data_IF_378436872375
#
_entry.id   IF_378436872375
#
_cell.length_a   1.000
_cell.length_b   1.000
_cell.length_c   1.000
_cell.angle_alpha   90.00
_cell.angle_beta   90.00
_cell.angle_gamma   90.00
#
_symmetry.space_group_name_H-M   'P 1'
#
loop_
_entity.id
_entity.type
_entity.pdbx_description
1 polymer ?
#
# COMPACT_ATOMS: atom_id res chain seq x y z
N UNK A 1 -13.43 -2.74 -3.26
CA UNK A 1 -13.51 -2.61 -1.53
C UNK A 1 -12.86 -1.15 -1.48
N UNK A 2 -14.02 -0.19 -1.15
CA UNK A 2 -13.22 1.47 -0.93
C UNK A 2 -12.81 1.72 0.72
N UNK A 3 -12.70 2.30 1.64
CA UNK A 3 -12.58 3.06 2.89
C UNK A 3 -13.81 2.68 3.38
N UNK A 4 -15.01 2.93 2.92
CA UNK A 4 -16.20 2.88 3.71
C UNK A 4 -16.20 1.20 4.33
N UNK A 5 -15.87 0.02 3.12
CA UNK A 5 -16.45 -0.66 2.65
C UNK A 5 -14.97 -1.71 4.04
N UNK A 6 -13.73 -1.21 4.09
CA UNK A 6 -12.51 -1.48 5.16
C UNK A 6 -13.63 -1.21 6.78
N UNK A 7 -13.81 0.13 7.10
CA UNK A 7 -14.28 0.81 7.85
C UNK A 7 -15.28 -0.31 9.06
N UNK A 8 -16.04 -0.89 8.00
CA UNK A 8 -17.35 -1.59 8.00
C UNK A 8 -16.64 -2.98 8.40
N UNK A 9 -16.42 -3.22 7.68
CA UNK A 9 -15.49 -4.71 7.73
C UNK A 9 -14.87 -5.02 8.86
N UNK A 10 -14.29 -3.80 9.22
CA UNK A 10 -13.10 -3.84 10.66
C UNK A 10 -14.18 -3.45 11.51
N UNK A 11 -15.50 -3.37 11.45
CA UNK A 11 -16.58 -3.20 12.73
C UNK A 11 -17.29 -4.47 13.00
N UNK A 12 -17.25 -5.22 11.82
CA UNK A 12 -18.10 -6.22 11.82
C UNK A 12 -16.92 -7.77 12.31
N UNK A 13 -15.32 -7.21 12.38
CA UNK A 13 -14.53 -8.16 12.73
C UNK A 13 -13.95 -8.15 14.27
N UNK A 14 -14.07 -8.97 14.86
CA UNK A 14 -13.86 -9.20 16.36
C UNK A 14 -11.84 -8.05 16.60
N UNK A 15 -12.19 -7.51 17.71
CA UNK A 15 -10.44 -6.91 18.17
C UNK A 15 -9.37 -7.80 17.49
N UNK A 16 -9.36 -8.78 18.65
CA UNK A 16 -7.88 -9.89 18.11
C UNK A 16 -7.78 -9.55 16.80
N UNK A 17 -8.75 -10.11 15.80
CA UNK A 17 -8.52 -10.34 14.27
C UNK A 17 -8.43 -9.45 13.77
N UNK A 18 -8.76 -7.94 14.27
CA UNK A 18 -8.37 -6.41 13.20
C UNK A 18 -6.99 -6.52 13.40
N UNK A 19 -6.82 -6.51 14.96
CA UNK A 19 -5.18 -6.19 15.42
C UNK A 19 -4.43 -6.98 15.01
N UNK A 20 -4.27 -8.46 14.75
CA UNK A 20 -3.54 -8.94 14.08
C UNK A 20 -3.67 -8.50 12.51
N UNK A 21 -4.58 -8.24 11.63
CA UNK A 21 -4.61 -7.79 10.43
C UNK A 21 -3.70 -7.09 9.81
N UNK A 22 -3.79 -5.97 10.98
CA UNK A 22 -3.50 -4.22 11.25
C UNK A 22 -1.99 -4.93 11.31
N UNK A 23 -1.04 -5.46 12.24
CA UNK A 23 0.18 -5.76 12.35
C UNK A 23 0.24 -6.72 11.45
N UNK A 24 0.14 -7.65 10.80
CA UNK A 24 0.40 -8.31 9.61
C UNK A 24 0.72 -7.64 8.19
N UNK A 25 -0.41 -6.94 8.09
CA UNK A 25 -0.98 -6.17 6.80
C UNK A 25 -0.83 -4.88 6.68
N UNK A 26 -0.69 -4.41 7.61
CA UNK A 26 -0.68 -2.65 7.21
C UNK A 26 0.05 -2.16 6.35
N UNK A 27 1.30 -2.54 5.58
CA UNK A 27 1.98 -2.03 4.18
C UNK A 27 1.19 -2.47 2.96
N UNK A 28 0.35 -3.51 3.02
CA UNK A 28 0.10 -4.07 2.06
C UNK A 28 -1.25 -3.47 1.96
N UNK A 29 -2.08 -3.35 3.03
CA UNK A 29 -2.82 -2.35 3.03
C UNK A 29 -2.91 -1.44 2.06
N UNK A 30 -1.81 -0.08 3.10
CA UNK A 30 -1.45 0.63 2.60
C UNK A 30 -1.42 0.83 0.65
N UNK A 31 -0.60 -0.14 0.21
CA UNK A 31 -0.21 -0.60 -1.21
C UNK A 31 -1.33 -0.34 -1.72
N UNK A 32 -2.53 -1.21 -1.76
CA UNK A 32 -3.74 -1.69 -2.07
C UNK A 32 -4.36 -0.63 -2.49
N UNK A 33 -4.35 0.65 -1.22
CA UNK A 33 -5.11 2.34 -1.30
C UNK A 33 -3.77 3.16 -2.27
N UNK A 34 -2.64 2.54 -2.86
CA UNK A 34 -1.71 3.39 -3.81
C UNK A 34 -2.63 2.95 -5.38
N UNK A 35 -3.62 2.54 -5.73
CA UNK A 35 -4.14 1.89 -6.92
C UNK A 35 -5.25 2.48 -7.43
N UNK A 36 -5.56 2.91 -8.74
CA UNK A 36 -6.30 3.84 -8.68
C UNK A 36 -8.17 3.06 -8.39
N UNK A 37 -9.04 3.36 -7.70
CA UNK A 37 -9.23 4.95 -7.57
C UNK A 37 -8.90 5.43 -6.26
N UNK A 38 -8.30 4.56 -5.08
CA UNK A 38 -8.30 4.49 -3.64
C UNK A 38 -7.16 5.55 -3.42
N UNK A 39 -6.19 6.11 -4.44
CA UNK A 39 -5.66 6.93 -3.33
C UNK A 39 -5.79 7.85 -2.78
N UNK A 40 -7.66 8.33 -3.36
CA UNK A 40 -7.81 9.65 -2.20
C UNK A 40 -8.03 9.25 -0.69
N UNK A 41 -8.08 7.59 -0.72
CA UNK A 41 -8.42 7.20 1.30
C UNK A 41 -7.27 7.00 1.54
N UNK A 42 -6.09 6.87 0.47
CA UNK A 42 -5.11 6.54 1.11
C UNK A 42 -4.37 6.89 2.70
N UNK A 43 -4.32 8.39 2.97
CA UNK A 43 -4.37 8.94 4.12
C UNK A 43 -4.99 8.90 5.01
N UNK A 44 -6.08 8.84 4.56
CA UNK A 44 -7.36 8.37 6.23
C UNK A 44 -7.00 7.02 6.28
N UNK A 45 -6.07 5.89 5.47
CA UNK A 45 -6.11 4.62 5.92
C UNK A 45 -4.98 4.84 6.58
N UNK A 46 -3.67 5.31 6.54
CA UNK A 46 -2.24 5.63 6.94
C UNK A 46 -2.34 6.14 8.17
N UNK A 47 -3.30 7.17 8.78
CA UNK A 47 -3.68 7.80 9.92
C UNK A 47 -4.57 6.49 10.67
N UNK A 48 -5.08 5.55 10.35
CA UNK A 48 -5.20 4.31 11.22
C UNK A 48 -4.29 3.30 11.24
N UNK A 49 -3.10 3.21 10.15
CA UNK A 49 -2.07 2.44 10.20
C UNK A 49 -0.65 2.72 11.05
N UNK A 50 -0.65 3.80 11.49
CA UNK A 50 1.15 4.54 12.03
C UNK A 50 1.34 3.37 13.19
N UNK A 51 0.43 2.70 14.23
CA UNK A 51 0.75 1.99 14.94
C UNK A 51 1.64 1.19 14.72
N UNK A 52 1.33 0.88 13.46
CA UNK A 52 1.44 -1.04 12.53
C UNK A 52 2.69 -0.93 11.98
N UNK A 53 2.74 0.56 11.65
CA UNK A 53 3.96 0.53 10.35
C UNK A 53 5.92 0.14 11.42
N UNK A 54 6.46 -0.09 10.25
CA UNK A 54 8.20 -0.13 11.10
C UNK A 54 8.50 1.49 9.88
N UNK A 55 9.64 1.19 10.67
CA UNK A 55 9.91 2.60 9.50
C UNK A 55 10.40 2.51 8.13
N UNK A 56 10.89 0.77 8.45
CA UNK A 56 11.23 0.44 6.90
C UNK A 56 10.06 0.51 6.22
N UNK A 57 8.32 -0.01 6.74
CA UNK A 57 7.68 0.18 5.73
C UNK A 57 7.19 1.59 5.21
N UNK A 58 7.62 2.54 6.33
CA UNK A 58 7.18 3.30 5.73
C UNK A 58 8.41 4.04 4.54
N UNK A 59 9.48 3.94 4.87
CA UNK A 59 10.47 4.31 3.55
C UNK A 59 9.92 3.33 2.47
N UNK A 60 9.65 2.24 2.76
CA UNK A 60 9.11 1.52 1.31
C UNK A 60 7.59 1.74 0.64
N UNK A 61 6.98 2.76 1.38
CA UNK A 61 5.81 3.45 0.74
C UNK A 61 6.66 4.47 0.30
N UNK A 62 7.23 5.44 0.64
CA UNK A 62 7.86 6.49 0.13
C UNK A 62 8.85 5.96 -1.23
N UNK A 63 9.01 4.79 -1.14
CA UNK A 63 9.64 4.30 -2.62
C UNK A 63 9.18 3.93 -3.50
N UNK A 64 7.37 3.51 -3.00
CA UNK A 64 6.43 3.42 -3.92
C UNK A 64 5.83 4.47 -4.71
N UNK A 65 5.28 4.88 -4.02
CA UNK A 65 4.70 6.87 -4.55
C UNK A 65 5.74 7.55 -5.31
N UNK A 66 7.04 7.36 -4.81
CA UNK A 66 8.33 7.62 -5.99
C UNK A 66 8.38 7.19 -7.27
N UNK A 67 8.36 5.74 -7.04
CA UNK A 67 8.12 5.25 -8.30
C UNK A 67 7.40 5.32 -9.10
N UNK A 68 6.21 5.36 -8.39
CA UNK A 68 4.76 5.65 -9.95
C UNK A 68 5.19 7.06 -10.76
N UNK A 69 6.00 7.83 -9.83
CA UNK A 69 6.46 9.28 -10.05
C UNK A 69 7.39 9.25 -11.56
N UNK A 70 8.29 8.53 -10.93
CA UNK A 70 9.72 8.22 -11.62
C UNK A 70 9.26 7.64 -12.89
N UNK A 71 8.07 6.63 -12.81
CA UNK A 71 7.24 5.92 -13.93
C UNK A 71 6.92 6.80 -14.64
N UNK A 72 6.75 8.06 -14.67
CA UNK A 72 5.09 9.03 -15.32
C UNK A 72 3.99 8.49 -15.27
N UNK A 73 3.42 7.80 -14.08
CA UNK A 73 2.23 7.43 -14.19
C UNK A 73 1.16 8.60 -14.24
N UNK A 74 0.44 8.82 -15.01
CA UNK A 74 -0.69 10.30 -14.90
C UNK A 74 -2.31 10.11 -14.60
N UNK A 75 -1.97 8.82 -13.66
CA UNK A 75 -4.08 8.72 -13.09
C UNK A 75 -3.86 8.60 -12.02
N UNK A 76 -2.94 9.47 -10.95
CA UNK A 76 -3.47 10.68 -9.89
C UNK A 76 -1.58 11.81 -9.60
N UNK A 77 -2.33 12.52 -9.09
CA UNK A 77 -1.65 13.54 -8.37
C UNK A 77 -0.77 12.72 -6.82
N UNK A 78 0.21 12.25 -7.59
CA UNK A 78 1.36 11.29 -6.69
C UNK A 78 2.29 12.63 -6.24
N UNK A 79 2.63 13.73 -6.35
CA UNK A 79 2.85 14.47 -5.65
C UNK A 79 2.08 15.09 -4.78
N UNK A 80 1.14 15.24 -4.70
CA UNK A 80 -0.23 15.70 -3.88
C UNK A 80 0.33 14.66 -2.82
N UNK A 81 -0.11 13.42 -2.83
CA UNK A 81 0.13 12.43 -2.23
C UNK A 81 1.06 12.18 -1.03
N UNK A 82 2.16 12.20 -1.72
CA UNK A 82 3.21 12.20 -1.48
C UNK A 82 3.61 13.47 -0.14
N UNK A 83 2.96 14.86 -0.60
CA UNK A 83 2.91 15.51 0.44
C UNK A 83 2.30 15.54 1.51
N UNK A 84 1.17 15.28 1.42
CA UNK A 84 0.26 14.51 2.64
C UNK A 84 0.42 14.10 3.09
N UNK A 85 0.74 12.72 2.77
CA UNK A 85 1.45 11.42 3.22
C UNK A 85 2.43 11.79 4.37
N UNK A 86 3.59 12.50 3.65
CA UNK A 86 4.54 12.99 4.67
C UNK A 86 4.60 14.03 5.75
N UNK A 87 3.43 14.96 5.63
CA UNK A 87 3.09 15.83 6.38
C UNK A 87 2.54 14.91 7.49
N UNK A 88 1.40 13.99 7.18
CA UNK A 88 0.60 13.73 8.09
C UNK A 88 1.86 12.62 9.12
N UNK A 89 2.78 12.34 8.72
CA UNK A 89 3.30 10.78 9.29
C UNK A 89 4.05 11.37 10.80
N UNK A 90 4.25 10.98 11.27
CA UNK A 90 4.77 10.77 12.95
C UNK A 90 6.63 11.23 12.58
N UNK A 91 6.76 12.28 13.59
CA UNK A 91 8.02 12.84 13.58
C UNK A 91 8.84 11.96 13.36
N UNK A 92 9.13 10.30 14.40
CA UNK A 92 10.02 9.38 14.29
C UNK A 92 10.31 9.24 13.06
N UNK A 93 9.31 9.08 12.24
CA UNK A 93 9.25 8.35 10.60
C UNK A 93 10.23 9.47 9.79
N UNK A 94 9.90 10.41 10.14
CA UNK A 94 10.37 11.86 9.52
C UNK A 94 12.49 11.92 9.70
N UNK A 95 12.23 11.75 10.33
CA UNK A 95 14.04 11.61 11.19
C UNK A 95 14.27 10.43 10.89
N UNK A 96 14.40 9.41 10.92
CA UNK A 96 15.03 8.21 10.32
C UNK A 96 14.97 8.94 8.53
N UNK A 97 13.89 8.83 7.84
CA UNK A 97 14.52 9.17 6.72
C UNK A 97 15.15 10.56 6.47
N UNK A 98 14.85 11.09 6.92
CA UNK A 98 15.69 12.33 6.98
C UNK A 98 17.90 11.65 6.75
N UNK A 99 18.12 10.70 7.47
CA UNK A 99 18.85 10.08 7.33
C UNK A 99 19.18 8.48 6.41
N UNK A 100 18.32 8.82 5.64
CA UNK A 100 18.17 7.92 4.75
C UNK A 100 18.82 8.36 3.16
N UNK A 101 19.36 7.84 2.30
CA UNK A 101 19.64 8.20 0.88
C UNK A 101 18.17 8.52 0.03
N UNK A 102 17.02 8.00 0.24
CA UNK A 102 15.86 8.49 -0.51
C UNK A 102 15.29 10.03 -0.19
N UNK A 103 15.98 11.05 0.64
CA UNK A 103 16.04 11.94 1.62
C UNK A 103 15.71 12.93 0.39
N UNK A 104 17.09 13.49 -0.18
CA UNK A 104 17.51 13.81 -1.60
C UNK A 104 15.93 13.97 -2.82
N UNK A 105 15.97 12.66 -2.74
CA UNK A 105 14.50 12.20 -3.84
C UNK A 105 13.12 12.69 -3.66
N UNK A 106 12.94 12.39 -2.10
CA UNK A 106 11.83 12.96 -1.69
C UNK A 106 11.39 14.27 -1.28
N UNK A 107 12.33 15.26 -1.31
CA UNK A 107 12.74 16.60 -1.14
C UNK A 107 12.16 17.17 -2.58
N UNK A 108 13.14 16.36 -3.84
CA UNK A 108 12.82 16.86 -4.88
C UNK A 108 11.24 16.47 -5.76
N UNK A 109 10.91 15.25 -5.16
CA UNK A 109 9.43 15.05 -5.60
C UNK A 109 8.34 15.77 -5.21
N UNK A 110 8.63 16.75 -3.46
CA UNK A 110 7.64 16.87 -3.17
C UNK A 110 7.71 18.64 -3.33
N UNK A 111 8.47 19.18 -3.94
CA UNK A 111 8.90 20.28 -4.37
C UNK A 111 8.53 20.53 -6.25
N UNK A 112 8.34 19.39 -6.57
CA UNK A 112 7.72 19.15 -7.97
C UNK A 112 6.22 19.90 -7.96
N UNK A 113 6.45 21.06 -9.41
CA UNK A 113 4.61 21.02 -9.59
C UNK A 113 3.90 20.34 -10.70
N UNK A 114 3.43 19.66 -10.36
CA UNK A 114 2.11 18.34 -11.23
C UNK A 114 2.17 18.62 -12.52
N UNK A 115 2.91 19.99 -13.12
CA UNK A 115 2.39 20.01 -14.67
C UNK A 115 3.65 19.57 -15.66
N UNK A 116 4.81 19.96 -14.93
CA UNK A 116 5.84 18.96 -15.85
C UNK A 116 6.27 17.29 -15.17
N UNK A 117 6.80 16.79 -16.36
CA UNK A 117 7.48 15.56 -16.12
C UNK A 117 8.13 15.67 -15.14
N UNK A 118 8.37 14.68 -14.21
CA UNK A 118 9.44 14.80 -12.87
C UNK A 118 10.46 14.39 -13.21
N UNK A 119 11.52 14.97 -13.29
CA UNK A 119 12.78 14.89 -13.70
C UNK A 119 13.66 13.71 -13.23
N UNK A 120 13.28 12.30 -14.29
CA UNK A 120 13.58 11.47 -14.24
C UNK A 120 15.08 11.47 -14.33
N UNK A 121 15.96 11.80 -14.66
CA UNK A 121 17.26 11.99 -15.19
C UNK A 121 18.35 11.95 -13.55
N UNK A 122 17.74 12.66 -12.79
CA UNK A 122 18.58 12.81 -11.55
C UNK A 122 18.67 11.75 -10.55
N UNK A 123 17.23 11.32 -10.58
CA UNK A 123 16.94 10.15 -9.61
C UNK A 123 16.92 8.85 -10.04
N UNK A 124 16.92 8.74 -11.46
CA UNK A 124 17.70 6.99 -12.09
C UNK A 124 18.45 7.04 -11.50
N UNK A 125 19.40 7.99 -11.30
CA UNK A 125 21.36 7.56 -10.84
C UNK A 125 21.15 6.81 -9.81
N UNK A 126 20.31 6.24 -8.89
CA UNK A 126 19.94 5.58 -7.31
C UNK A 126 18.90 4.58 -7.79
N UNK A 127 18.24 4.44 -8.66
CA UNK A 127 17.32 3.60 -8.69
C UNK A 127 17.33 2.77 -10.53
N UNK A 128 17.93 1.15 -10.04
CA UNK A 128 17.43 0.56 -10.96
C UNK A 128 15.58 0.80 -11.98
N UNK A 129 15.84 0.73 -13.09
CA UNK A 129 14.35 1.10 -14.15
C UNK A 129 13.92 -0.59 -13.64
N UNK A 130 14.79 -1.84 -14.26
CA UNK A 130 14.30 -2.82 -14.00
C UNK A 130 13.70 -3.62 -12.59
N UNK A 131 14.51 -2.92 -11.57
CA UNK A 131 14.06 -3.45 -10.43
C UNK A 131 12.37 -2.44 -10.00
N UNK A 132 12.53 -1.30 -10.07
CA UNK A 132 11.36 -0.55 -10.04
C UNK A 132 10.32 -1.00 -11.09
N UNK A 133 10.63 -1.30 -12.33
CA UNK A 133 9.62 -2.12 -13.00
C UNK A 133 8.98 -3.33 -12.63
N UNK A 134 9.98 -4.13 -12.08
CA UNK A 134 9.84 -5.74 -10.98
C UNK A 134 8.70 -5.35 -9.61
N UNK A 135 9.41 -4.70 -9.49
CA UNK A 135 8.93 -4.38 -7.95
C UNK A 135 7.24 -3.73 -8.04
N UNK A 136 7.07 -3.47 -9.11
CA UNK A 136 5.94 -2.42 -9.60
C UNK A 136 5.02 -3.23 -9.89
N UNK A 137 5.53 -4.15 -10.67
CA UNK A 137 4.80 -5.75 -11.63
C UNK A 137 4.23 -6.60 -10.71
N UNK A 138 5.41 -6.66 -9.40
CA UNK A 138 5.35 -7.89 -8.33
C UNK A 138 4.01 -7.49 -7.41
N UNK A 139 3.61 -6.17 -7.19
CA UNK A 139 2.71 -5.95 -6.22
C UNK A 139 1.52 -6.18 -6.38
N UNK A 140 1.44 -5.72 -7.68
CA UNK A 140 0.15 -6.94 -9.05
C UNK A 140 0.20 -7.63 -8.94
N UNK A 141 0.96 -8.91 -9.23
CA UNK A 141 1.19 -10.27 -9.04
C UNK A 141 1.12 -10.72 -7.97
N UNK A 142 1.31 -10.37 -6.93
CA UNK A 142 1.09 -10.63 -5.38
C UNK A 142 -0.04 -10.33 -4.76
N UNK A 143 -1.05 -9.48 -4.92
CA UNK A 143 -2.53 -9.67 -5.29
C UNK A 143 -3.43 -10.23 -5.81
N UNK A 144 -2.84 -10.60 -7.29
CA UNK A 144 -3.59 -11.16 -8.02
C UNK A 144 -3.45 -12.84 -8.18
N UNK A 145 -1.93 -12.95 -7.66
CA UNK A 145 -1.92 -14.47 -7.53
C UNK A 145 -2.43 -14.84 -6.12
N UNK A 146 -2.70 -14.38 -5.23
CA UNK A 146 -3.51 -14.89 -3.62
C UNK A 146 -5.03 -14.95 -4.67
N UNK A 147 -5.44 -14.25 -5.21
CA UNK A 147 -6.71 -14.61 -6.06
C UNK A 147 -6.79 -15.68 -7.02
N UNK A 148 -5.66 -16.49 -7.34
CA UNK A 148 -5.94 -17.20 -8.22
C UNK A 148 -5.10 -18.54 -8.14
N UNK A 149 -4.29 -18.90 -7.25
CA UNK A 149 -3.27 -20.39 -7.14
C UNK A 149 -3.61 -20.93 -5.78
N UNK A 150 -3.58 -22.28 -6.03
CA UNK A 150 -3.56 -22.98 -4.93
C UNK A 150 -1.97 -22.98 -4.49
N UNK A 151 -2.26 -23.55 -2.91
CA UNK A 151 -0.85 -23.55 -2.14
C UNK A 151 0.43 -24.39 -2.71
N UNK A 152 0.36 -24.54 -3.91
CA UNK A 152 1.14 -25.16 -4.51
C UNK A 152 2.52 -24.96 -5.18
N UNK A 153 2.57 -23.46 -5.59
CA UNK A 153 2.76 -22.95 -6.89
C UNK A 153 3.67 -22.03 -6.62
N UNK A 154 3.50 -21.84 -5.30
CA UNK A 154 5.19 -20.98 -4.85
C UNK A 154 6.07 -21.08 -4.78
N UNK A 155 7.24 -20.91 -5.29
CA UNK A 155 8.47 -21.09 -4.82
C UNK A 155 9.07 -20.07 -3.22
N UNK A 156 8.58 -20.13 -2.20
CA UNK A 156 9.08 -19.56 -1.36
C UNK A 156 10.52 -19.60 -0.83
N UNK A 157 11.42 -18.91 -0.09
CA UNK A 157 12.47 -18.46 0.00
C UNK A 157 13.10 -18.73 1.23
N UNK A 158 11.99 -18.51 2.59
CA UNK A 158 11.87 -18.80 3.82
C UNK A 158 10.25 -18.98 4.23
N UNK A 159 10.22 -18.93 5.38
CA UNK A 159 8.96 -19.25 6.87
C UNK A 159 8.76 -18.02 6.68
N UNK A 160 9.47 -16.80 6.69
CA UNK A 160 8.60 -15.77 7.24
C UNK A 160 7.47 -15.38 5.89
N UNK A 161 8.08 -15.44 4.65
CA UNK A 161 7.13 -14.98 3.95
C UNK A 161 5.93 -15.92 3.46
N UNK A 162 6.22 -17.42 4.11
CA UNK A 162 5.11 -18.30 3.86
C UNK A 162 4.05 -18.21 5.35
N UNK A 163 4.09 -17.54 6.62
CA UNK A 163 3.56 -17.00 7.55
C UNK A 163 2.64 -15.78 7.67
N UNK A 164 3.87 -14.69 6.82
CA UNK A 164 2.96 -13.72 6.36
C UNK A 164 2.55 -14.12 4.99
N UNK A 165 2.67 -14.70 4.10
CA UNK A 165 1.52 -14.95 2.88
C UNK A 165 -0.24 -15.41 3.93
N UNK A 166 0.24 -16.44 4.65
CA UNK A 166 -1.01 -17.18 5.33
C UNK A 166 -1.86 -15.91 6.43
N UNK A 167 -0.99 -14.87 6.61
CA UNK A 167 -1.64 -13.72 7.13
C UNK A 167 -2.43 -13.08 6.49
N UNK A 168 -2.07 -12.45 5.23
CA UNK A 168 -2.54 -11.28 3.85
C UNK A 168 -3.76 -12.31 3.97
N UNK A 169 -3.55 -13.96 3.24
CA UNK A 169 -4.63 -14.69 2.65
C UNK A 169 -5.98 -14.53 3.88
N UNK A 170 -5.88 -14.76 4.96
CA UNK A 170 -6.47 -15.00 6.05
C UNK A 170 -7.22 -13.26 6.07
N UNK A 171 -6.50 -12.12 6.58
CA UNK A 171 -6.99 -10.85 6.30
C UNK A 171 -7.87 -10.64 5.17
N UNK A 172 -7.60 -11.13 3.74
CA UNK A 172 -8.61 -10.82 2.69
C UNK A 172 -9.52 -11.88 2.45
N UNK A 173 -9.43 -13.20 3.21
CA UNK A 173 -10.49 -14.03 3.16
C UNK A 173 -11.73 -13.52 4.19
N UNK A 174 -11.07 -12.65 5.47
CA UNK A 174 -11.89 -11.92 6.05
C UNK A 174 -12.45 -10.98 5.59
N UNK A 175 -11.81 -9.77 5.15
CA UNK A 175 -12.01 -8.58 4.55
C UNK A 175 -13.50 -8.83 3.12
N UNK A 176 -13.02 -9.79 2.47
CA UNK A 176 -13.79 -9.93 1.06
C UNK A 176 -14.98 -10.92 1.36
N UNK A 177 -14.91 -12.05 2.19
CA UNK A 177 -16.24 -12.61 2.76
C UNK A 177 -17.08 -11.91 3.21
N UNK A 178 -16.62 -10.75 4.58
CA UNK A 178 -17.74 -9.80 4.63
C UNK A 178 -18.75 -9.12 3.68
N UNK A 179 -17.57 -8.37 2.58
CA UNK A 179 -18.38 -7.47 1.41
C UNK A 179 -18.92 -8.41 0.48
N UNK A 180 -18.48 -9.48 0.02
CA UNK A 180 -19.36 -10.37 -0.84
C UNK A 180 -20.74 -11.02 -0.26
N UNK A 181 -20.64 -11.24 1.02
CA UNK A 181 -21.75 -12.04 1.77
C UNK A 181 -22.91 -10.89 1.62
N UNK A 182 -22.30 -9.01 2.11
CA UNK A 182 -23.59 -8.04 2.08
C UNK A 182 -23.96 -7.72 0.46
N UNK A 183 -23.32 -7.88 -0.73
CA UNK A 183 -23.52 -7.76 -1.70
C UNK A 183 -24.72 -8.52 -2.12
N UNK A 184 -25.14 -9.96 -1.21
CA UNK A 184 -25.94 -11.19 -1.17
C UNK A 184 -26.92 -10.52 -0.65
N UNK A 185 -27.25 -10.11 0.73
CA UNK A 185 -27.97 -9.57 1.19
C UNK A 185 -28.75 -8.08 1.14
N UNK A 186 -27.76 -7.53 0.34
CA UNK A 186 -28.39 -6.73 -0.23
C UNK A 186 -29.53 -6.63 -1.25
N UNK A 187 -28.78 -7.55 -2.52
CA UNK A 187 -29.74 -7.70 -3.38
C UNK A 187 -31.10 -8.80 -2.89
N UNK A 188 -31.26 -9.46 -1.95
CA UNK A 188 -32.31 -10.48 -1.01
C UNK A 188 -33.14 -9.36 -0.69
N UNK A 189 -32.59 -7.71 -0.09
CA UNK A 189 -33.32 -7.03 0.61
C UNK A 189 -34.47 -6.09 -0.19
N UNK A 190 -33.72 -6.44 -1.59
CA UNK A 190 -34.50 -5.64 -2.75
C UNK A 190 -35.38 -6.19 -3.72
N UNK A 191 -35.35 -7.29 -3.55
CA UNK A 191 -36.77 -7.91 -4.39
C UNK A 191 -38.18 -8.25 -3.04
#
# INVERSE_FOLDING_TARGET
MDFEDLLLCLSETDASTREDVFKNCALHLLEYFLDWPLQNEFVDVADLLWSYLSEHNFRELLELILGRMMVGWMDYDYASLLRDFWSHSPAHYREFIKQDSIYESLVLAMNHDSIEPFPNERLLANYDKEYLAYKFQGVKYCMFKSLSTSDSEMGWQNDTQVEFYKGCKRAHAILFSNVEKRKYNELEQNE
#
